data_IF_793976095665
#
_entry.id   IF_793976095665
#
_cell.length_a   1.000
_cell.length_b   1.000
_cell.length_c   1.000
_cell.angle_alpha   90.00
_cell.angle_beta   90.00
_cell.angle_gamma   90.00
#
_symmetry.space_group_name_H-M   'P 1'
#
loop_
_entity.id
_entity.type
_entity.pdbx_description
1 polymer ?
#
# COMPACT_ATOMS: atom_id res chain seq x y z
N UNK A 1 -1.06 -12.21 -30.06
CA UNK A 1 0.22 -12.80 -30.38
C UNK A 1 0.24 -13.78 -29.07
N UNK A 2 -0.03 -15.23 -29.15
CA UNK A 2 0.19 -15.66 -27.44
C UNK A 2 1.71 -16.48 -27.69
N UNK A 3 2.02 -15.76 -26.83
CA UNK A 3 3.78 -15.82 -27.23
C UNK A 3 3.80 -17.73 -26.21
N UNK A 4 4.60 -18.55 -26.86
CA UNK A 4 4.63 -19.54 -26.07
C UNK A 4 5.56 -19.32 -25.36
N UNK A 5 4.76 -19.65 -23.71
CA UNK A 5 5.51 -20.18 -22.42
C UNK A 5 6.21 -21.55 -22.26
N UNK A 6 7.67 -21.07 -22.24
CA UNK A 6 8.57 -22.52 -22.69
C UNK A 6 8.23 -23.11 -20.65
N UNK A 7 7.88 -24.27 -20.68
CA UNK A 7 7.37 -25.07 -19.35
C UNK A 7 9.39 -25.36 -18.78
N UNK A 8 10.19 -24.98 -19.97
CA UNK A 8 11.76 -25.87 -19.54
C UNK A 8 12.35 -24.69 -19.23
N UNK A 9 11.77 -23.59 -18.86
CA UNK A 9 12.72 -22.76 -18.54
C UNK A 9 11.99 -21.39 -17.38
N UNK A 10 12.73 -21.01 -16.29
CA UNK A 10 12.65 -19.82 -15.56
C UNK A 10 11.69 -18.82 -15.57
N UNK A 11 10.39 -18.29 -15.48
CA UNK A 11 10.14 -17.03 -15.67
C UNK A 11 10.35 -15.69 -14.68
N UNK A 12 11.27 -15.08 -15.32
CA UNK A 12 12.32 -13.52 -14.32
C UNK A 12 10.35 -12.55 -14.59
N UNK A 13 10.93 -11.91 -13.73
CA UNK A 13 9.72 -11.14 -13.06
C UNK A 13 10.29 -9.68 -14.06
N UNK A 14 11.53 -9.69 -14.40
CA UNK A 14 12.06 -8.71 -15.07
C UNK A 14 13.38 -8.74 -15.81
N UNK A 15 13.06 -8.04 -16.84
CA UNK A 15 14.63 -8.46 -18.17
C UNK A 15 15.40 -7.31 -18.48
N UNK A 16 15.10 -6.30 -17.52
CA UNK A 16 16.03 -4.73 -17.98
C UNK A 16 16.35 -3.97 -16.41
N UNK A 17 16.93 -3.28 -16.12
CA UNK A 17 17.23 -2.86 -14.86
C UNK A 17 16.13 -1.28 -14.88
N UNK A 18 15.25 -1.44 -16.05
CA UNK A 18 14.73 -0.34 -15.55
C UNK A 18 13.09 -0.98 -15.06
N UNK A 19 13.07 -2.25 -15.76
CA UNK A 19 11.60 -3.43 -15.70
C UNK A 19 11.86 -3.56 -14.13
N UNK A 20 13.16 -4.13 -13.27
CA UNK A 20 13.76 -4.08 -11.83
C UNK A 20 13.28 -3.29 -10.99
N UNK A 21 13.87 -1.83 -11.54
CA UNK A 21 13.76 -0.79 -10.46
C UNK A 21 11.68 -0.65 -10.13
N UNK A 22 11.46 -0.22 -11.81
CA UNK A 22 9.73 -0.48 -11.60
C UNK A 22 9.02 -1.50 -10.35
N UNK A 23 9.30 -2.57 -10.63
CA UNK A 23 8.65 -3.69 -9.73
C UNK A 23 9.25 -2.96 -8.45
N UNK A 24 10.62 -2.47 -7.79
CA UNK A 24 10.69 -2.37 -6.71
C UNK A 24 10.26 -1.36 -6.23
N UNK A 25 9.64 -0.26 -6.73
CA UNK A 25 8.85 0.84 -6.41
C UNK A 25 7.72 0.22 -6.26
N UNK A 26 7.07 -0.73 -6.95
CA UNK A 26 5.68 -1.63 -6.96
C UNK A 26 5.67 -2.18 -5.52
N UNK A 27 6.87 -2.80 -5.19
CA UNK A 27 7.08 -3.92 -4.33
C UNK A 27 6.91 -2.90 -2.75
N UNK A 28 7.49 -1.96 -3.12
CA UNK A 28 7.59 -0.73 -2.04
C UNK A 28 5.96 -0.30 -1.36
N UNK A 29 5.32 -0.12 -2.63
CA UNK A 29 3.85 0.67 -2.45
C UNK A 29 3.38 -0.92 -1.66
N UNK A 30 3.10 -1.87 -2.17
CA UNK A 30 2.72 -3.04 -1.74
C UNK A 30 3.11 -3.14 -0.34
N UNK A 31 4.42 -3.22 0.40
CA UNK A 31 4.39 -3.27 1.59
C UNK A 31 3.97 -2.04 2.44
N UNK A 32 4.02 -0.90 1.94
CA UNK A 32 3.51 0.34 2.82
C UNK A 32 1.92 0.25 3.15
N UNK A 33 1.46 -0.71 1.89
CA UNK A 33 -0.65 -0.32 1.94
C UNK A 33 -0.39 -1.68 3.32
N UNK A 34 0.26 -3.01 3.24
CA UNK A 34 0.45 -4.21 3.75
C UNK A 34 0.16 -3.43 5.28
N UNK A 35 1.52 -2.93 5.43
CA UNK A 35 2.10 -2.68 6.98
C UNK A 35 0.53 -1.36 7.87
N UNK A 36 -0.24 -0.61 6.86
CA UNK A 36 -0.44 0.27 7.44
C UNK A 36 -2.05 -0.66 7.63
N UNK A 37 -2.44 -1.57 6.80
CA UNK A 37 -3.56 -2.32 7.52
C UNK A 37 -3.45 -3.45 8.07
N UNK A 38 -2.23 -3.38 8.75
CA UNK A 38 -2.06 -4.52 9.93
C UNK A 38 -2.25 -3.73 10.89
N UNK A 39 -1.65 -2.41 10.69
CA UNK A 39 -1.34 -0.98 12.08
C UNK A 39 -2.92 -0.86 12.37
N UNK A 40 -3.58 -0.28 11.42
CA UNK A 40 -5.09 -0.20 11.68
C UNK A 40 -5.77 -0.71 12.21
N UNK A 41 -5.64 -2.42 11.77
CA UNK A 41 -6.28 -3.95 12.78
C UNK A 41 -5.44 -4.57 14.04
N UNK A 42 -4.40 -3.92 14.23
CA UNK A 42 -3.76 -3.13 15.47
C UNK A 42 -4.52 -2.52 16.51
N UNK A 43 -4.69 -1.44 16.21
CA UNK A 43 -4.94 -0.07 16.58
C UNK A 43 -6.85 -0.58 16.92
N UNK A 44 -7.27 -0.89 16.07
CA UNK A 44 -8.61 -1.58 16.24
C UNK A 44 -9.19 -2.15 17.32
N UNK A 45 -7.88 -3.35 17.67
CA UNK A 45 -8.06 -4.17 18.86
C UNK A 45 -7.45 -4.19 19.66
N UNK A 46 -7.16 -2.74 19.54
CA UNK A 46 -6.62 -1.96 21.09
C UNK A 46 -5.33 -2.80 21.60
N UNK A 47 -4.39 -3.39 20.28
CA UNK A 47 -3.08 -3.92 20.93
C UNK A 47 -1.84 -2.79 20.84
N UNK A 48 -2.19 -1.39 20.23
CA UNK A 48 -1.18 0.00 20.18
C UNK A 48 -2.04 1.05 20.93
N UNK A 49 -0.93 1.66 21.65
CA UNK A 49 -1.75 2.96 21.80
C UNK A 49 -1.68 3.94 21.10
N UNK A 50 -2.93 4.86 21.31
CA UNK A 50 -3.08 6.38 20.41
C UNK A 50 -1.83 6.77 19.93
N UNK A 51 -1.04 7.27 21.52
CA UNK A 51 0.38 7.37 21.24
C UNK A 51 1.33 6.59 20.03
N UNK A 52 1.52 5.66 19.59
CA UNK A 52 2.05 4.64 19.02
C UNK A 52 1.65 4.98 17.65
N UNK A 53 -0.01 4.27 17.60
CA UNK A 53 -0.57 4.33 16.31
C UNK A 53 -0.55 5.49 15.46
N UNK A 54 -0.67 6.56 16.24
CA UNK A 54 -0.43 7.95 15.23
C UNK A 54 0.36 8.82 14.49
N UNK A 55 1.63 8.06 15.44
CA UNK A 55 3.04 8.45 14.35
C UNK A 55 3.33 7.83 13.26
N UNK A 56 3.02 6.25 13.36
CA UNK A 56 3.49 5.25 12.79
C UNK A 56 2.35 5.00 11.49
N UNK A 57 0.78 5.67 11.80
CA UNK A 57 0.00 5.80 10.82
C UNK A 57 0.11 7.22 9.82
N UNK A 58 0.47 8.14 10.41
CA UNK A 58 1.07 9.56 9.83
C UNK A 58 2.31 9.24 8.71
N UNK A 59 3.08 8.92 9.05
CA UNK A 59 4.23 8.25 8.43
C UNK A 59 4.17 7.38 7.57
N UNK A 60 3.48 6.06 7.64
CA UNK A 60 2.80 5.57 6.23
C UNK A 60 2.00 6.17 5.51
N UNK A 61 1.11 6.89 5.55
CA UNK A 61 0.56 7.93 4.79
C UNK A 61 1.22 8.70 3.72
N UNK A 62 2.07 9.17 4.78
CA UNK A 62 3.47 10.57 4.08
C UNK A 62 3.89 9.75 2.66
N UNK A 63 4.45 8.14 3.52
CA UNK A 63 5.50 7.26 2.61
C UNK A 63 4.65 6.83 1.38
N UNK A 64 3.14 6.48 1.20
CA UNK A 64 2.09 5.97 0.79
C UNK A 64 1.70 7.27 -0.74
N UNK A 65 1.80 8.30 0.16
CA UNK A 65 1.62 9.43 -0.55
C UNK A 65 2.68 9.92 -1.95
N UNK A 66 4.00 9.30 -1.10
CA UNK A 66 5.10 9.71 -1.88
C UNK A 66 5.49 8.70 -3.28
N UNK A 67 5.29 7.68 -2.56
CA UNK A 67 5.29 6.22 -3.53
C UNK A 67 4.37 6.54 -4.79
N UNK A 68 3.17 6.60 -4.48
CA UNK A 68 2.06 6.92 -5.59
C UNK A 68 2.55 8.31 -6.56
N UNK A 69 3.19 9.04 -6.54
CA UNK A 69 3.52 9.71 -7.39
C UNK A 69 4.72 9.44 -8.01
N UNK A 70 5.71 8.62 -7.59
CA UNK A 70 6.71 7.93 -8.28
C UNK A 70 6.11 6.86 -9.30
N UNK A 71 5.28 6.08 -8.58
CA UNK A 71 4.46 5.05 -9.58
C UNK A 71 3.20 5.33 -10.71
N UNK A 72 2.79 6.55 -10.35
CA UNK A 72 1.37 6.86 -11.52
C UNK A 72 1.29 6.99 -12.81
N UNK A 73 2.55 6.34 -13.24
CA UNK A 73 2.76 5.68 -15.07
C UNK A 73 2.07 3.98 -14.93
N UNK A 74 2.82 3.70 -13.61
CA UNK A 74 2.17 2.43 -13.36
C UNK A 74 1.01 1.68 -12.58
N UNK A 75 0.22 2.77 -11.89
CA UNK A 75 -0.37 2.64 -10.88
C UNK A 75 -2.07 3.79 -11.23
N UNK A 76 -2.57 3.85 -12.33
CA UNK A 76 -3.75 4.66 -12.41
C UNK A 76 -4.52 4.96 -11.33
N UNK A 77 -5.08 3.85 -10.56
CA UNK A 77 -5.60 4.24 -9.19
C UNK A 77 -5.18 3.03 -7.99
N UNK A 78 -5.41 3.07 -6.81
CA UNK A 78 -5.19 2.42 -5.73
C UNK A 78 -5.43 1.30 -6.22
N UNK A 79 -7.10 1.81 -5.66
CA UNK A 79 -7.85 -0.16 -6.42
C UNK A 79 -7.47 -0.65 -7.52
N UNK A 80 -7.41 -0.42 -8.22
CA UNK A 80 -6.77 -1.02 -9.65
C UNK A 80 -5.64 -2.05 -9.14
N UNK A 81 -4.72 -1.37 -8.27
CA UNK A 81 -3.53 -1.77 -7.62
C UNK A 81 -3.93 -2.87 -6.50
N UNK A 82 -4.56 -2.82 -6.13
CA UNK A 82 -4.67 -3.80 -5.29
C UNK A 82 -5.91 -4.98 -5.69
N UNK A 83 -6.64 -4.21 -6.57
CA UNK A 83 -6.90 -5.35 -7.36
C UNK A 83 -6.36 -6.46 -8.10
N UNK A 84 -5.43 -5.74 -8.95
CA UNK A 84 -4.64 -6.49 -9.77
C UNK A 84 -3.90 -7.53 -9.04
N UNK A 85 -2.80 -7.05 -7.66
CA UNK A 85 -2.31 -7.66 -6.52
C UNK A 85 -2.81 -8.35 -5.69
N UNK A 86 -3.97 -8.57 -6.04
CA UNK A 86 -5.41 -9.13 -5.10
C UNK A 86 -5.09 -9.26 -3.44
N UNK A 87 -4.62 -7.45 -3.35
CA UNK A 87 -4.73 -7.15 -1.49
C UNK A 87 -6.09 -7.11 -1.44
N UNK A 88 -6.09 -8.22 -0.33
CA UNK A 88 -7.37 -7.93 0.75
C UNK A 88 -7.31 -6.83 1.91
N UNK A 89 -6.61 -5.94 1.64
CA UNK A 89 -6.49 -4.90 2.70
C UNK A 89 -7.70 -3.79 2.93
N UNK A 90 -9.01 -3.91 2.99
CA UNK A 90 -9.72 -2.76 3.44
C UNK A 90 -9.80 -1.79 4.36
N UNK A 91 -8.73 -1.87 5.42
CA UNK A 91 -8.40 -1.11 6.54
C UNK A 91 -7.59 0.45 6.15
N UNK A 92 -6.49 -0.54 5.17
CA UNK A 92 -5.19 0.59 4.53
C UNK A 92 -6.50 1.39 3.78
N UNK A 93 -7.17 0.51 2.47
CA UNK A 93 -7.91 1.61 1.49
C UNK A 93 -8.75 2.56 2.50
N UNK A 94 -9.45 2.32 3.09
CA UNK A 94 -10.15 2.91 4.00
C UNK A 94 -9.40 4.28 4.49
N UNK A 95 -8.52 3.91 5.10
CA UNK A 95 -7.00 5.00 5.82
C UNK A 95 -6.47 5.73 5.00
N UNK A 96 -6.54 5.26 4.05
CA UNK A 96 -5.33 6.17 2.31
C UNK A 96 -6.70 6.91 1.90
N UNK A 97 -8.11 6.54 1.97
CA UNK A 97 -8.66 8.18 1.45
C UNK A 97 -9.47 8.99 2.78
N UNK A 98 -9.00 8.34 3.64
CA UNK A 98 -9.25 9.28 4.73
C UNK A 98 -7.83 10.57 5.36
N UNK A 99 -6.68 9.89 4.52
CA UNK A 99 -5.87 10.86 4.46
C UNK A 99 -4.93 11.04 5.67
N UNK A 100 -5.66 10.63 6.49
CA UNK A 100 -5.48 10.81 8.49
C UNK A 100 -5.60 9.90 9.08
N UNK A 101 -5.02 9.74 10.49
CA UNK A 101 -5.22 8.58 11.32
C UNK A 101 -6.55 8.77 11.90
N UNK A 102 -6.80 7.56 12.60
CA UNK A 102 -8.40 7.29 12.95
C UNK A 102 -8.58 8.48 14.59
N UNK A 103 -7.51 8.84 15.19
CA UNK A 103 -6.89 9.70 16.12
C UNK A 103 -7.90 10.93 15.60
N UNK A 104 -7.70 11.54 14.61
CA UNK A 104 -7.69 12.51 13.99
C UNK A 104 -9.05 12.92 13.05
N UNK A 105 -9.49 11.83 12.87
CA UNK A 105 -10.65 11.33 12.03
C UNK A 105 -12.19 11.65 12.88
N UNK A 106 -11.77 11.12 14.31
CA UNK A 106 -12.87 11.31 15.22
C UNK A 106 -12.92 11.97 16.51
N UNK A 107 -11.77 12.66 16.35
CA UNK A 107 -11.48 13.63 17.66
C UNK A 107 -12.48 15.37 16.74
N UNK A 108 -12.61 14.76 15.72
CA UNK A 108 -13.79 16.21 15.32
C UNK A 108 -15.16 16.22 15.50
N UNK A 109 -15.65 14.68 15.63
CA UNK A 109 -16.69 14.35 15.70
C UNK A 109 -17.40 14.31 17.35
N UNK A 110 -16.95 14.69 18.36
CA UNK A 110 -16.93 14.65 19.97
C UNK A 110 -16.92 15.93 20.24
N UNK A 111 -17.17 17.33 19.20
CA UNK A 111 -17.20 18.57 19.44
C UNK A 111 -19.02 19.62 18.86
#
# INVERSE_FOLDING_TARGET
MSGHLSLDEEVRLYATNAEREKYSLLATLFGIIVALDYLERAYIRDALTADEYSPACTRLLSQYMTMLKLVKDSVPSIEQFMAHYRMDTPAALHRIKVGVPATVEHSSEAG
#
